data_IF_609410359392
#
_entry.id   IF_609410359392
#
_cell.length_a   1.000
_cell.length_b   1.000
_cell.length_c   1.000
_cell.angle_alpha   90.00
_cell.angle_beta   90.00
_cell.angle_gamma   90.00
#
_symmetry.space_group_name_H-M   'P 1'
#
loop_
_entity.id
_entity.type
_entity.pdbx_description
1 polymer ?
#
# COMPACT_ATOMS: atom_id res chain seq x y z
N UNK A 1 24.28 0.38 -12.67
CA UNK A 1 23.96 0.15 -11.77
C UNK A 1 22.51 0.02 -11.45
N UNK A 2 21.03 -0.90 -11.97
CA UNK A 2 19.66 -0.84 -11.61
C UNK A 2 19.51 -0.32 -10.26
N UNK A 3 18.77 0.76 -9.59
CA UNK A 3 18.42 1.48 -8.78
C UNK A 3 17.34 0.89 -8.16
N UNK A 4 17.84 -0.15 -7.02
CA UNK A 4 16.51 -1.04 -6.38
C UNK A 4 15.27 0.56 -6.21
N UNK A 5 13.78 -0.28 -6.31
CA UNK A 5 12.53 0.89 -6.25
C UNK A 5 12.29 0.06 -4.97
N UNK A 6 11.54 0.72 -3.95
CA UNK A 6 11.35 0.32 -2.96
C UNK A 6 9.76 0.22 -3.16
N UNK A 7 8.53 -0.22 -3.27
CA UNK A 7 6.85 -0.23 -3.28
C UNK A 7 6.64 -0.58 -1.69
N UNK A 8 5.61 0.63 -1.49
CA UNK A 8 4.59 0.25 -0.24
C UNK A 8 3.11 -0.47 -0.76
N UNK A 9 2.48 -1.27 -0.27
CA UNK A 9 1.32 -1.77 -0.70
C UNK A 9 0.22 -2.08 0.43
N UNK A 10 -0.74 -1.12 0.65
CA UNK A 10 -1.64 -1.08 1.58
C UNK A 10 -3.09 -1.88 1.01
N UNK A 11 -3.85 -2.53 1.90
CA UNK A 11 -4.57 -3.30 0.94
C UNK A 11 -5.69 -2.80 2.26
N UNK A 12 -6.98 -2.65 1.69
CA UNK A 12 -8.14 -2.73 2.42
C UNK A 12 -9.45 -3.96 1.91
N UNK A 13 -9.50 -4.68 2.70
CA UNK A 13 -10.96 -5.75 2.47
C UNK A 13 -12.39 -5.29 2.24
N UNK A 14 -12.73 -4.36 3.07
CA UNK A 14 -13.89 -3.41 3.15
C UNK A 14 -13.41 -2.30 3.15
N UNK A 15 -14.90 -1.15 2.76
CA UNK A 15 -14.56 -0.06 2.25
C UNK A 15 -14.55 1.14 3.40
N UNK A 16 -14.93 0.03 4.95
CA UNK A 16 -14.64 0.98 5.98
C UNK A 16 -13.70 0.93 6.63
N UNK A 17 -12.37 0.13 5.76
CA UNK A 17 -10.73 0.24 6.64
C UNK A 17 -10.04 1.55 6.68
N UNK A 18 -9.47 2.29 7.79
CA UNK A 18 -8.52 3.26 7.63
C UNK A 18 -7.18 2.69 7.34
N UNK A 19 -6.82 2.94 6.23
CA UNK A 19 -5.26 3.08 5.79
C UNK A 19 -4.33 3.86 7.08
N UNK A 20 -4.89 4.88 7.37
CA UNK A 20 -3.86 5.86 7.94
C UNK A 20 -2.72 4.67 9.36
N UNK A 21 -3.40 4.63 9.99
CA UNK A 21 -2.84 3.54 10.80
C UNK A 21 -1.43 2.62 10.28
N UNK A 22 -2.11 2.24 9.28
CA UNK A 22 -0.88 1.37 8.29
C UNK A 22 0.04 1.61 7.89
N UNK A 23 -0.35 2.85 7.24
CA UNK A 23 0.42 4.02 5.99
C UNK A 23 1.56 4.72 7.38
N UNK A 24 1.15 4.98 8.71
CA UNK A 24 2.17 5.16 9.88
C UNK A 24 3.25 4.13 9.90
N UNK A 25 2.53 3.53 10.17
CA UNK A 25 3.39 2.03 11.03
C UNK A 25 4.81 1.42 9.73
N UNK A 26 4.00 1.44 8.28
CA UNK A 26 5.41 1.48 7.05
C UNK A 26 6.26 2.40 7.45
N UNK A 27 5.79 3.90 7.14
CA UNK A 27 6.92 5.31 7.72
C UNK A 27 7.42 5.09 8.59
N UNK A 28 7.70 4.85 9.52
CA UNK A 28 8.30 4.17 11.04
C UNK A 28 9.08 3.20 10.96
N UNK A 29 8.46 2.22 10.00
CA UNK A 29 9.70 1.28 9.62
C UNK A 29 10.44 1.71 8.87
N UNK A 30 10.33 2.13 7.59
CA UNK A 30 10.97 2.65 6.33
C UNK A 30 11.67 3.74 6.69
N UNK A 31 11.71 4.96 7.81
CA UNK A 31 12.81 5.78 8.61
C UNK A 31 13.94 5.02 9.69
N UNK A 32 13.13 3.73 10.41
CA UNK A 32 13.99 3.12 11.18
C UNK A 32 15.18 2.10 10.18
N UNK A 33 14.72 2.12 8.94
CA UNK A 33 15.94 0.76 8.23
C UNK A 33 16.55 1.72 6.56
N UNK A 34 16.22 3.30 7.03
CA UNK A 34 17.10 4.01 6.34
C UNK A 34 16.21 3.72 4.72
N UNK A 35 15.04 3.20 4.37
CA UNK A 35 14.29 3.17 3.43
C UNK A 35 13.75 4.16 2.88
N UNK A 36 13.72 4.56 1.33
CA UNK A 36 13.04 5.54 1.09
C UNK A 36 11.79 4.86 0.20
N UNK A 37 10.13 4.67 0.42
CA UNK A 37 9.25 4.27 -0.43
C UNK A 37 9.34 5.10 -1.56
N UNK A 38 9.47 4.62 -2.59
CA UNK A 38 9.26 5.35 -3.74
C UNK A 38 8.10 5.46 -4.48
N UNK A 39 7.00 3.98 -4.35
CA UNK A 39 5.91 4.35 -4.66
C UNK A 39 4.99 3.88 -3.75
N UNK A 40 3.89 4.29 -3.63
CA UNK A 40 2.25 4.01 -2.29
C UNK A 40 1.59 3.50 -3.24
N UNK A 41 0.70 1.99 -2.70
CA UNK A 41 -0.42 1.57 -3.73
C UNK A 41 -1.46 1.62 -2.27
N UNK A 42 -2.39 1.93 -2.27
CA UNK A 42 -3.80 1.73 -1.35
C UNK A 42 -4.64 1.04 -2.83
N UNK A 43 -4.78 -0.10 -2.42
CA UNK A 43 -6.14 -0.81 -2.89
C UNK A 43 -6.52 -1.25 -2.25
N UNK A 44 -8.45 -1.37 -2.43
CA UNK A 44 -9.36 -1.68 -1.68
C UNK A 44 -10.14 -2.75 -2.79
N UNK A 45 -9.90 -4.32 -2.10
CA UNK A 45 -9.89 -5.45 -2.70
C UNK A 45 -11.27 -5.29 -1.73
N UNK A 46 -12.43 -4.78 -1.78
CA UNK A 46 -14.03 -5.26 -1.55
C UNK A 46 -14.22 -6.17 -2.75
N UNK A 47 -14.91 -7.03 -2.30
CA UNK A 47 -15.97 -7.90 -3.07
C UNK A 47 -16.94 -7.54 -3.99
N UNK A 48 -17.46 -6.51 -3.21
CA UNK A 48 -18.85 -5.26 -3.80
C UNK A 48 -17.96 -4.61 -4.87
N UNK A 49 -16.94 -4.39 -5.56
CA UNK A 49 -15.71 -3.71 -6.48
C UNK A 49 -15.72 -4.68 -7.22
N UNK A 50 -15.55 -3.91 -8.60
CA UNK A 50 -15.31 -4.40 -10.06
C UNK A 50 -13.93 -5.18 -9.92
N UNK A 51 -13.42 -6.34 -10.32
CA UNK A 51 -12.26 -6.46 -10.96
C UNK A 51 -11.67 -5.84 -11.10
N UNK A 52 -11.52 -4.69 -12.00
CA UNK A 52 -11.02 -3.42 -13.16
C UNK A 52 -10.55 -2.67 -11.32
N UNK A 53 -11.56 -2.25 -10.33
CA UNK A 53 -11.06 -1.13 -9.03
C UNK A 53 -10.42 -1.93 -8.15
N UNK A 54 -10.39 -3.19 -8.20
CA UNK A 54 -9.46 -4.04 -7.13
C UNK A 54 -7.79 -4.42 -7.72
N UNK A 55 -7.63 -4.20 -9.11
CA UNK A 55 -6.71 -4.64 -9.93
C UNK A 55 -6.45 -5.56 -9.84
N UNK A 56 -7.45 -6.69 -10.51
CA UNK A 56 -7.06 -8.09 -10.25
C UNK A 56 -7.52 -8.82 -11.64
N UNK A 57 -7.89 -7.80 -12.58
CA UNK A 57 -8.12 -8.16 -14.28
C UNK A 57 -6.43 -8.40 -14.39
#
# INVERSE_FOLDING_TARGET
MQKSSVYAYLRKSTDDQNTKAQELAVRQYTDREDLRVDQWFDVECSSRRSTKERRID
#
